data_IF_163784079444
#
_entry.id   IF_163784079444
#
_cell.length_a   1.000
_cell.length_b   1.000
_cell.length_c   1.000
_cell.angle_alpha   90.00
_cell.angle_beta   90.00
_cell.angle_gamma   90.00
#
_symmetry.space_group_name_H-M   'P 1'
#
loop_
_entity.id
_entity.type
_entity.pdbx_description
1 polymer ?
#
# COMPACT_ATOMS: atom_id res chain seq x y z
N UNK A 1 25.79 -1.23 15.01
CA UNK A 1 25.18 -0.71 14.21
C UNK A 1 24.73 -1.35 13.48
N UNK A 2 25.63 -3.06 12.46
CA UNK A 2 25.46 -3.39 11.61
C UNK A 2 24.70 -4.66 12.18
N UNK A 3 24.49 -5.08 13.23
CA UNK A 3 24.52 -6.18 14.14
C UNK A 3 22.93 -6.37 14.25
N UNK A 4 22.42 -5.09 14.62
CA UNK A 4 20.80 -4.31 14.64
C UNK A 4 19.93 -4.69 13.60
N UNK A 5 20.64 -4.19 12.45
CA UNK A 5 19.77 -3.54 10.57
C UNK A 5 20.00 -5.62 10.54
N UNK A 6 21.03 -6.63 11.06
CA UNK A 6 20.80 -8.02 10.70
C UNK A 6 19.68 -9.14 11.16
N UNK A 7 19.60 -8.38 12.63
CA UNK A 7 18.78 -9.26 13.08
C UNK A 7 17.08 -8.60 12.79
N UNK A 8 17.01 -7.15 12.64
CA UNK A 8 15.67 -6.39 11.98
C UNK A 8 15.23 -7.28 10.94
N UNK A 9 16.47 -7.15 9.83
CA UNK A 9 16.10 -8.06 8.68
C UNK A 9 15.71 -9.81 9.27
N UNK A 10 16.54 -10.47 9.98
CA UNK A 10 15.94 -11.90 10.01
C UNK A 10 14.50 -12.01 10.65
N UNK A 11 13.90 -10.84 11.95
CA UNK A 11 12.77 -10.57 12.48
C UNK A 11 11.89 -10.59 11.19
N UNK A 12 11.94 -9.63 10.37
CA UNK A 12 11.32 -9.17 9.10
C UNK A 12 10.89 -10.62 8.27
N UNK A 13 12.15 -10.98 7.89
CA UNK A 13 11.99 -12.84 7.24
C UNK A 13 11.60 -13.90 7.94
N UNK A 14 11.43 -14.24 8.77
CA UNK A 14 10.90 -15.07 10.08
C UNK A 14 9.60 -14.70 10.00
N UNK A 15 9.20 -13.34 9.96
CA UNK A 15 7.32 -13.18 10.08
C UNK A 15 6.75 -12.95 9.12
N UNK A 16 8.08 -12.68 7.27
CA UNK A 16 7.45 -13.26 6.47
C UNK A 16 7.06 -14.35 6.07
N UNK A 17 8.00 -15.75 6.63
CA UNK A 17 7.38 -16.99 6.26
C UNK A 17 6.40 -17.13 7.10
N UNK A 18 6.66 -16.75 8.04
CA UNK A 18 4.73 -17.13 9.00
C UNK A 18 3.88 -16.71 8.26
N UNK A 19 3.64 -15.58 8.09
CA UNK A 19 2.79 -14.78 7.17
C UNK A 19 2.03 -15.61 5.95
N UNK A 20 3.29 -15.49 4.75
CA UNK A 20 3.56 -16.72 3.53
C UNK A 20 2.64 -18.25 3.92
N UNK A 21 3.30 -18.45 5.06
CA UNK A 21 2.54 -19.87 5.50
C UNK A 21 1.46 -20.02 5.87
N UNK A 22 0.66 -19.16 7.08
CA UNK A 22 -0.69 -18.56 7.33
C UNK A 22 -1.55 -18.39 6.04
N UNK A 23 -0.71 -17.87 5.12
CA UNK A 23 -2.02 -16.62 4.43
C UNK A 23 -1.82 -18.05 2.68
N UNK A 24 -2.00 -19.27 3.19
CA UNK A 24 -1.65 -20.24 2.06
C UNK A 24 -3.15 -20.54 1.25
N UNK A 25 -4.70 -20.42 2.17
CA UNK A 25 -5.77 -20.36 1.98
C UNK A 25 -5.83 -19.49 0.97
N UNK A 26 -5.54 -17.75 1.31
CA UNK A 26 -6.06 -16.87 0.63
C UNK A 26 -5.41 -16.63 -0.82
N UNK A 27 -4.39 -17.30 -0.53
CA UNK A 27 -3.83 -17.55 -2.53
C UNK A 27 -4.27 -18.43 -2.98
N UNK A 28 -4.25 -19.64 -2.69
CA UNK A 28 -5.72 -20.64 -3.20
C UNK A 28 -6.56 -20.44 -3.55
N UNK A 29 -7.41 -19.41 -3.02
CA UNK A 29 -9.14 -18.95 -3.40
C UNK A 29 -8.40 -17.99 -4.16
N UNK A 30 -7.61 -17.03 -4.93
CA UNK A 30 -7.51 -16.00 -5.61
C UNK A 30 -7.69 -14.68 -5.00
N UNK A 31 -8.24 -14.57 -3.34
CA UNK A 31 -8.81 -13.71 -2.51
C UNK A 31 -7.28 -12.98 -2.60
N UNK A 32 -6.47 -13.09 -2.01
CA UNK A 32 -5.20 -12.10 -2.20
C UNK A 32 -5.17 -11.29 -3.38
N UNK A 33 -4.91 -12.33 -4.47
CA UNK A 33 -4.99 -11.49 -5.81
C UNK A 33 -6.21 -10.47 -5.95
N UNK A 34 -7.40 -10.69 -6.00
CA UNK A 34 -8.42 -9.72 -5.85
C UNK A 34 -8.36 -8.66 -5.27
N UNK A 35 -7.48 -8.98 -3.54
CA UNK A 35 -7.39 -7.53 -3.06
C UNK A 35 -6.07 -6.73 -3.39
N UNK A 36 -5.48 -7.33 -3.45
CA UNK A 36 -4.32 -6.69 -4.22
C UNK A 36 -4.52 -5.76 -5.52
N UNK A 37 -5.06 -6.14 -5.94
CA UNK A 37 -5.53 -5.86 -7.66
C UNK A 37 -6.74 -4.52 -7.11
N UNK A 38 -7.13 -4.57 -6.45
CA UNK A 38 -8.43 -3.36 -5.94
C UNK A 38 -7.76 -2.24 -5.17
N UNK A 39 -6.31 -2.12 -4.80
CA UNK A 39 -5.04 -1.17 -4.63
C UNK A 39 -4.33 -0.87 -6.06
N UNK A 40 -5.17 -1.50 -7.06
CA UNK A 40 -4.57 -0.50 -8.17
C UNK A 40 -4.98 0.92 -8.71
N UNK A 41 -4.08 1.97 -9.29
CA UNK A 41 -4.31 2.91 -9.21
C UNK A 41 -5.77 3.12 -10.14
N UNK A 42 -5.92 2.63 -11.33
CA UNK A 42 -7.50 3.28 -12.09
C UNK A 42 -8.58 3.16 -11.04
N UNK A 43 -8.54 2.36 -10.22
CA UNK A 43 -9.87 2.37 -8.78
C UNK A 43 -10.17 3.41 -8.08
N UNK A 44 -8.58 4.13 -7.74
CA UNK A 44 -8.39 5.51 -7.36
C UNK A 44 -9.45 6.48 -7.75
N UNK A 45 -8.77 7.11 -8.71
CA UNK A 45 -9.29 7.58 -9.89
C UNK A 45 -10.84 7.24 -10.42
N UNK A 46 -11.38 5.98 -10.75
CA UNK A 46 -12.52 5.81 -10.91
C UNK A 46 -13.82 6.38 -9.34
N UNK A 47 -13.33 5.80 -8.08
CA UNK A 47 -13.61 6.43 -7.08
C UNK A 47 -14.15 7.98 -7.02
N UNK A 48 -12.64 8.81 -7.50
CA UNK A 48 -12.92 10.04 -7.39
C UNK A 48 -13.75 10.85 -8.74
N UNK A 49 -13.49 10.24 -9.62
CA UNK A 49 -14.43 10.10 -10.65
C UNK A 49 -16.60 10.25 -10.43
N UNK A 50 -16.13 9.25 -9.90
CA UNK A 50 -17.90 8.47 -9.44
C UNK A 50 -18.11 9.68 -8.20
N UNK A 51 -17.64 10.20 -7.31
CA UNK A 51 -17.55 11.03 -6.05
C UNK A 51 -18.22 12.45 -7.00
N UNK A 52 -17.37 13.01 -7.81
CA UNK A 52 -17.76 14.11 -8.72
C UNK A 52 -19.01 14.10 -9.63
N UNK A 53 -19.43 13.15 -10.02
CA UNK A 53 -20.36 12.73 -10.98
C UNK A 53 -21.54 12.79 -10.20
N UNK A 54 -21.40 12.34 -9.32
CA UNK A 54 -22.51 11.91 -8.18
C UNK A 54 -22.86 13.33 -7.00
N UNK A 55 -21.93 14.09 -7.00
CA UNK A 55 -22.17 16.09 -6.75
C UNK A 55 -22.17 15.52 -4.89
N UNK A 56 -21.40 14.58 -4.36
CA UNK A 56 -21.42 14.03 -3.24
C UNK A 56 -20.14 15.67 -2.23
N UNK A 57 -21.12 15.85 -1.92
CA UNK A 57 -20.32 17.02 -0.60
C UNK A 57 -19.57 16.85 -0.44
N UNK A 58 -18.40 17.73 -0.70
CA UNK A 58 -17.15 17.79 -0.33
C UNK A 58 -15.97 16.73 -1.02
N UNK A 59 -16.85 16.50 -2.63
CA UNK A 59 -16.22 15.82 -3.72
C UNK A 59 -14.94 16.96 -4.24
N UNK A 60 -15.05 18.19 -4.58
CA UNK A 60 -14.23 18.46 -5.01
C UNK A 60 -13.14 18.93 -4.29
N UNK A 61 -12.78 19.15 -3.14
CA UNK A 61 -11.94 19.49 -2.17
C UNK A 61 -10.85 17.90 -2.10
N UNK A 62 -12.61 16.78 -1.94
CA UNK A 62 -11.30 15.62 -2.28
C UNK A 62 -10.27 15.11 -3.08
N UNK A 63 -11.21 15.47 -4.28
CA UNK A 63 -10.63 15.28 -5.30
C UNK A 63 -8.96 15.98 -5.63
N UNK A 64 -9.06 17.42 -5.30
CA UNK A 64 -7.96 18.07 -5.09
C UNK A 64 -7.19 17.81 -4.13
N UNK A 65 -7.50 17.20 -3.35
CA UNK A 65 -6.45 16.49 -2.25
C UNK A 65 -5.78 15.26 -2.44
N UNK A 66 -6.76 14.52 -3.26
CA UNK A 66 -6.24 13.30 -4.41
C UNK A 66 -4.77 13.97 -5.02
N UNK A 67 -5.20 14.20 -6.17
CA UNK A 67 -4.44 15.14 -6.62
C UNK A 67 -2.92 14.99 -6.37
N UNK A 68 -3.27 16.30 -5.51
CA UNK A 68 -2.00 17.23 -4.65
C UNK A 68 -1.38 15.42 -4.32
N UNK A 69 -1.88 14.89 -3.35
CA UNK A 69 -1.23 13.72 -2.55
C UNK A 69 -0.35 12.64 -3.62
N UNK A 70 -1.27 12.58 -4.61
CA UNK A 70 -0.60 11.16 -5.84
C UNK A 70 0.20 11.97 -6.25
N UNK A 71 0.18 13.18 -6.50
CA UNK A 71 1.25 13.60 -7.85
C UNK A 71 2.64 13.95 -6.50
N UNK A 72 2.25 14.16 -5.17
CA UNK A 72 3.44 13.84 -4.28
C UNK A 72 4.22 12.18 -3.92
N UNK A 73 2.90 11.37 -3.45
CA UNK A 73 3.46 10.65 -3.55
C UNK A 73 4.37 9.79 -4.53
N UNK A 74 3.74 9.59 -5.98
CA UNK A 74 4.51 8.92 -6.99
C UNK A 74 6.05 9.19 -6.78
N UNK A 75 6.48 10.43 -7.06
CA UNK A 75 7.78 10.60 -7.62
C UNK A 75 8.53 10.58 -6.48
N UNK A 76 8.27 10.81 -4.99
CA UNK A 76 8.62 10.23 -3.68
C UNK A 76 9.24 8.84 -3.71
N UNK A 77 7.92 7.83 -3.94
CA UNK A 77 8.05 6.41 -3.61
C UNK A 77 9.09 5.87 -5.13
N UNK A 78 9.18 7.10 -5.88
CA UNK A 78 9.89 6.12 -7.22
C UNK A 78 11.47 6.25 -6.77
N UNK A 79 11.91 7.95 -5.98
CA UNK A 79 13.11 8.38 -5.40
C UNK A 79 13.05 7.13 -3.94
N UNK A 80 12.22 6.90 -3.27
CA UNK A 80 12.98 5.93 -2.39
C UNK A 80 13.06 4.56 -2.86
N UNK A 81 12.66 4.11 -3.54
CA UNK A 81 12.66 2.82 -4.12
C UNK A 81 14.08 2.65 -4.95
N UNK A 82 14.58 3.33 -5.31
CA UNK A 82 15.48 3.47 -6.09
C UNK A 82 17.01 3.64 -5.22
N UNK A 83 16.69 4.58 -4.44
CA UNK A 83 17.34 4.56 -3.19
C UNK A 83 17.76 3.43 -2.51
N UNK A 84 16.87 2.85 -2.10
CA UNK A 84 16.99 1.95 -1.01
C UNK A 84 17.29 -0.04 -1.15
N UNK A 85 16.87 0.27 -2.64
CA UNK A 85 17.36 -1.23 -3.47
C UNK A 85 16.64 -2.29 -2.73
N UNK A 86 15.94 -2.26 -2.25
CA UNK A 86 15.52 -3.60 -1.34
C UNK A 86 15.00 -5.16 -2.34
N UNK A 87 16.10 -6.26 -2.29
CA UNK A 87 15.07 -7.24 -3.26
C UNK A 87 13.86 -7.63 -2.46
N UNK A 88 13.09 -8.44 -3.49
CA UNK A 88 11.90 -9.03 -3.17
C UNK A 88 12.27 -9.94 -2.59
N UNK A 89 11.05 -10.65 -1.16
CA UNK A 89 11.29 -12.05 -1.07
C UNK A 89 11.40 -13.10 -1.76
N UNK A 90 10.58 -12.61 -3.09
CA UNK A 90 10.09 -13.80 -4.20
C UNK A 90 11.74 -14.42 -4.80
N UNK A 91 12.44 -13.35 -4.71
CA UNK A 91 14.20 -13.51 -5.38
C UNK A 91 14.58 -14.30 -4.98
N UNK A 92 14.79 -15.17 -3.55
CA UNK A 92 15.10 -16.09 -2.79
C UNK A 92 14.82 -17.48 -3.48
N UNK A 93 14.38 -17.53 -4.83
CA UNK A 93 14.37 -18.90 -4.96
C UNK A 93 13.10 -19.74 -4.18
N UNK A 94 13.11 -19.99 -2.91
CA UNK A 94 12.46 -20.28 -2.43
C UNK A 94 10.69 -20.24 -2.42
N UNK A 95 10.06 -19.98 -2.82
CA UNK A 95 8.89 -19.52 -3.49
C UNK A 95 8.65 -19.46 -4.82
N UNK A 96 7.28 -19.96 -5.16
CA UNK A 96 7.18 -19.85 -6.79
C UNK A 96 5.77 -18.52 -6.37
N UNK A 97 6.25 -17.52 -7.39
CA UNK A 97 5.36 -16.03 -7.55
C UNK A 97 3.99 -16.42 -8.12
N UNK A 98 2.64 -16.13 -7.14
CA UNK A 98 1.53 -16.12 -7.63
C UNK A 98 1.43 -15.09 -8.57
N UNK A 99 2.10 -13.58 -8.21
CA UNK A 99 1.68 -12.30 -9.37
C UNK A 99 3.35 -12.31 -10.17
N UNK A 100 3.58 -12.04 -10.86
CA UNK A 100 4.79 -11.21 -11.34
C UNK A 100 4.70 -9.89 -10.88
N UNK A 101 5.87 -9.35 -9.81
CA UNK A 101 5.61 -7.79 -9.97
C UNK A 101 6.44 -6.69 -10.84
N UNK A 102 6.10 -5.49 -10.77
CA UNK A 102 5.59 -4.92 -11.68
C UNK A 102 7.42 -3.90 -11.67
N UNK A 103 7.75 -4.53 -10.54
CA UNK A 103 9.52 -3.55 -10.56
C UNK A 103 10.71 -4.71 -9.50
N UNK A 104 11.64 -4.61 -9.36
CA UNK A 104 12.66 -5.02 -9.24
C UNK A 104 12.39 -4.93 -7.01
N UNK A 105 12.83 -4.00 -6.63
CA UNK A 105 12.51 -3.46 -5.69
C UNK A 105 11.13 -3.60 -4.41
N UNK A 106 11.58 -4.08 -3.20
CA UNK A 106 10.74 -4.23 -2.51
C UNK A 106 9.92 -2.94 -1.78
N UNK A 107 10.87 -2.31 -1.35
CA UNK A 107 10.76 -1.10 -0.35
C UNK A 107 10.58 0.07 -0.97
N UNK A 108 9.66 1.10 -0.48
CA UNK A 108 8.77 0.61 0.63
C UNK A 108 7.50 0.05 -0.45
N UNK A 109 6.33 -0.50 0.22
CA UNK A 109 5.19 -1.17 -1.30
C UNK A 109 4.40 -0.09 -1.38
N UNK A 110 4.24 0.30 -2.84
CA UNK A 110 3.60 1.42 -3.56
C UNK A 110 1.81 1.05 -3.74
N UNK A 111 1.30 -0.51 -3.12
CA UNK A 111 0.25 -0.87 -2.95
C UNK A 111 -0.25 -0.14 -1.67
N UNK A 112 0.60 -0.48 -0.56
CA UNK A 112 -0.02 -0.46 1.06
C UNK A 112 0.34 1.67 1.10
N UNK A 113 1.42 2.22 0.12
CA UNK A 113 1.12 3.55 0.02
C UNK A 113 -0.15 3.89 -0.22
N UNK A 114 -0.13 4.14 -1.30
CA UNK A 114 -1.20 4.32 -1.99
C UNK A 114 -2.55 4.28 -1.34
N UNK A 115 -2.76 2.91 -1.16
CA UNK A 115 -4.14 2.58 -0.47
C UNK A 115 -3.99 3.29 0.86
N UNK A 116 -3.35 3.15 1.91
CA UNK A 116 -3.42 3.96 3.13
C UNK A 116 -3.46 5.09 3.27
N UNK A 117 -3.15 6.03 1.61
CA UNK A 117 -3.04 7.68 1.66
C UNK A 117 -4.49 7.92 0.56
N UNK A 118 -4.89 7.19 0.52
CA UNK A 118 -6.51 7.16 -0.53
C UNK A 118 -7.67 7.10 0.81
N UNK A 119 -7.20 5.70 1.55
CA UNK A 119 -8.23 5.48 2.81
C UNK A 119 -8.05 6.82 3.62
N UNK A 120 -7.30 7.84 4.00
CA UNK A 120 -6.78 8.76 4.95
C UNK A 120 -7.32 10.39 4.38
N UNK A 121 -7.13 10.29 3.27
CA UNK A 121 -7.87 11.41 2.48
C UNK A 121 -9.30 10.89 2.20
N UNK A 122 -10.09 10.05 2.08
CA UNK A 122 -11.14 9.27 2.48
C UNK A 122 -12.03 9.53 3.56
N UNK A 123 -11.07 9.32 4.80
CA UNK A 123 -11.36 9.52 5.87
C UNK A 123 -11.67 10.73 6.38
N UNK A 124 -11.00 11.62 5.84
CA UNK A 124 -10.21 13.06 6.18
C UNK A 124 -11.58 13.98 5.84
N UNK A 125 -12.54 13.99 4.05
CA UNK A 125 -13.96 14.42 3.57
C UNK A 125 -14.49 13.50 4.21
N UNK A 126 -14.76 12.01 4.52
CA UNK A 126 -15.83 11.52 4.67
C UNK A 126 -15.99 10.20 6.05
N UNK A 127 -15.30 10.82 7.25
CA UNK A 127 -14.94 10.26 8.57
C UNK A 127 -15.76 9.03 8.62
N UNK A 128 -17.06 8.63 8.63
CA UNK A 128 -17.65 7.68 8.77
C UNK A 128 -17.70 6.74 7.96
N UNK A 129 -17.04 6.68 6.78
CA UNK A 129 -16.15 5.54 6.15
C UNK A 129 -14.68 5.22 6.53
N UNK A 130 -14.59 5.63 7.91
CA UNK A 130 -12.80 4.90 8.67
C UNK A 130 -12.90 3.77 8.62
N UNK A 131 -13.46 2.95 9.53
CA UNK A 131 -13.78 1.54 9.34
C UNK A 131 -13.77 0.69 7.69
N UNK A 132 -14.04 1.27 7.24
CA UNK A 132 -14.13 0.57 5.78
C UNK A 132 -12.94 0.68 5.04
N UNK A 133 -12.81 1.71 4.60
CA UNK A 133 -11.55 1.97 4.09
C UNK A 133 -9.90 2.14 4.73
N UNK A 134 -9.81 2.11 5.90
CA UNK A 134 -8.85 1.67 6.51
C UNK A 134 -8.75 0.34 6.68
N UNK A 135 -9.94 -0.50 6.75
CA UNK A 135 -10.08 -1.92 6.80
C UNK A 135 -9.87 -2.88 4.88
N UNK A 136 -9.97 -2.43 4.30
CA UNK A 136 -9.95 -2.45 3.16
C UNK A 136 -8.27 -2.11 2.59
N UNK A 137 -7.48 -0.93 3.30
CA UNK A 137 -6.18 -0.81 2.70
C UNK A 137 -5.42 -1.61 3.81
N UNK A 138 -5.76 -1.99 4.78
CA UNK A 138 -5.31 -3.32 5.47
C UNK A 138 -5.20 -4.49 4.83
N UNK A 139 -6.29 -4.80 4.29
CA UNK A 139 -6.57 -6.45 3.33
C UNK A 139 -5.40 -6.16 1.79
N UNK A 140 -5.26 -5.26 1.55
CA UNK A 140 -4.64 -4.71 0.72
C UNK A 140 -2.97 -4.67 0.66
N UNK A 141 -2.62 -4.47 2.14
CA UNK A 141 -1.41 -4.61 2.68
C UNK A 141 -0.90 -6.07 3.36
N UNK A 142 -1.74 -6.98 3.43
CA UNK A 142 -1.85 -8.24 3.91
C UNK A 142 -1.70 -8.92 2.60
N UNK A 143 -2.12 -8.70 1.85
CA UNK A 143 -2.68 -9.41 0.59
C UNK A 143 -0.98 -9.36 -0.43
N UNK A 144 -0.39 -8.11 0.38
CA UNK A 144 1.05 -8.52 -0.51
C UNK A 144 2.00 -8.65 0.24
N UNK A 145 1.90 -9.57 1.05
CA UNK A 145 2.52 -10.09 1.88
C UNK A 145 2.21 -11.62 1.82
N UNK A 146 1.00 -12.11 1.50
CA UNK A 146 0.39 -12.83 1.41
C UNK A 146 0.79 -13.63 -0.26
N UNK A 147 1.00 -12.81 -1.10
CA UNK A 147 1.59 -12.94 -2.51
C UNK A 147 2.66 -13.30 -2.65
N UNK A 148 3.90 -12.73 -1.32
CA UNK A 148 5.08 -13.31 -1.26
C UNK A 148 5.50 -11.95 -2.37
N UNK A 149 5.32 -10.44 -2.40
CA UNK A 149 5.94 -10.06 -3.52
C UNK A 149 6.45 -8.69 -2.27
N UNK A 150 6.18 -8.86 -1.48
CA UNK A 150 6.34 -7.62 -0.39
C UNK A 150 6.50 -8.20 1.00
N UNK A 151 7.81 -7.74 1.83
CA UNK A 151 7.98 -8.06 3.37
C UNK A 151 6.79 -7.19 4.51
N UNK A 152 6.90 -7.92 5.48
CA UNK A 152 6.00 -6.73 6.16
C UNK A 152 6.44 -5.44 6.86
N UNK A 153 7.35 -5.45 6.95
CA UNK A 153 8.31 -3.86 6.96
C UNK A 153 7.99 -3.08 5.57
N UNK A 154 8.02 -3.74 4.56
CA UNK A 154 7.93 -2.72 3.35
C UNK A 154 6.68 -2.51 3.29
N UNK A 155 5.71 -3.09 3.79
CA UNK A 155 3.66 -2.85 3.64
C UNK A 155 3.63 -1.89 4.78
N UNK A 156 4.12 -1.85 6.61
CA UNK A 156 4.31 -0.86 7.27
C UNK A 156 4.67 0.58 6.85
N UNK A 157 5.84 0.50 6.39
CA UNK A 157 6.26 1.96 5.89
C UNK A 157 5.97 2.14 4.77
N UNK A 158 5.22 1.46 3.91
CA UNK A 158 3.66 2.65 2.99
C UNK A 158 3.24 2.25 3.53
N UNK A 159 2.19 2.28 4.65
CA UNK A 159 0.93 2.41 4.96
C UNK A 159 1.61 3.86 6.11
N UNK A 160 2.83 3.90 6.67
CA UNK A 160 3.13 5.32 7.51
C UNK A 160 3.42 6.15 6.46
N UNK A 161 4.10 6.05 5.55
CA UNK A 161 4.30 7.02 3.87
C UNK A 161 2.91 7.69 3.67
N UNK A 162 2.44 6.54 3.33
CA UNK A 162 0.80 7.56 2.55
C UNK A 162 0.01 8.17 3.89
N UNK A 163 -0.13 7.63 4.82
CA UNK A 163 -0.97 8.36 5.69
C UNK A 163 -0.49 9.68 6.45
N UNK A 164 1.13 9.67 5.99
CA UNK A 164 2.28 11.09 6.54
C UNK A 164 1.64 12.25 5.56
N UNK A 165 1.94 11.72 3.93
CA UNK A 165 1.38 12.26 2.83
C UNK A 165 0.06 13.01 3.28
N UNK A 166 -0.92 11.97 3.26
CA UNK A 166 -2.34 12.19 2.78
C UNK A 166 -2.59 13.41 4.29
N UNK A 167 -2.28 13.14 5.43
CA UNK A 167 -2.32 14.09 6.70
C UNK A 167 -1.33 15.19 6.14
N UNK A 168 0.01 15.71 5.47
CA UNK A 168 0.75 16.79 4.90
C UNK A 168 -0.37 17.58 4.00
N UNK A 169 -1.24 16.79 3.60
CA UNK A 169 -2.03 17.57 2.36
C UNK A 169 -3.50 18.13 2.86
N UNK A 170 -3.78 17.29 3.59
CA UNK A 170 -4.87 17.88 4.44
C UNK A 170 -4.82 19.03 5.63
N UNK A 171 -3.62 19.03 5.65
CA UNK A 171 -3.19 20.20 6.53
C UNK A 171 -2.78 21.37 5.69
N UNK A 172 -2.48 21.18 4.12
CA UNK A 172 -2.29 22.38 3.39
C UNK A 172 -3.38 22.80 2.34
N UNK A 173 -4.27 21.76 2.04
CA UNK A 173 -6.00 22.01 1.74
C UNK A 173 -6.61 21.66 2.80
N UNK A 174 -6.70 22.67 3.84
CA UNK A 174 -7.96 22.52 4.96
C UNK A 174 -9.18 22.07 4.62
#
# INVERSE_FOLDING_TARGET
MLSILKRLRALDEAVFHWLFQSTRALRKSRLAFWLSRSGDGPYYALFALFAGIAAIEGSVLFIQRALLAFAIEIPLFIGLKNLLRRDRPILLRKYKPVLKPADRFSFPSGHSTAAFLFAALVVASFPVWAPVFYGWATCVAISRVALGVHYPSDVVAGAILGTMIAGFVVAVLP
#
